data_IF_211741128757
#
_entry.id   IF_211741128757
#
_cell.length_a   1.000
_cell.length_b   1.000
_cell.length_c   1.000
_cell.angle_alpha   90.00
_cell.angle_beta   90.00
_cell.angle_gamma   90.00
#
_symmetry.space_group_name_H-M   'P 1'
#
loop_
_entity.id
_entity.type
_entity.pdbx_description
1 polymer ?
#
# COMPACT_ATOMS: atom_id res chain seq x y z
N UNK A 1 9.17 12.05 28.55
CA UNK A 1 7.98 12.02 27.26
C UNK A 1 9.54 12.39 26.20
N UNK A 2 9.23 11.72 24.77
CA UNK A 2 9.56 12.19 24.02
C UNK A 2 8.71 13.34 23.15
N UNK A 3 8.83 14.65 22.80
CA UNK A 3 8.02 15.34 21.98
C UNK A 3 7.20 14.86 20.82
N UNK A 4 6.29 14.55 20.03
CA UNK A 4 6.39 14.07 19.09
C UNK A 4 5.61 15.44 18.15
N UNK A 5 6.78 16.04 17.33
CA UNK A 5 6.47 16.81 16.41
C UNK A 5 5.34 16.52 15.56
N UNK A 6 3.98 16.78 15.38
CA UNK A 6 3.14 16.54 14.18
C UNK A 6 2.62 18.12 13.72
N UNK A 7 2.32 17.91 12.23
CA UNK A 7 1.96 18.83 11.38
C UNK A 7 0.72 18.92 10.82
N UNK A 8 -0.56 19.71 11.04
CA UNK A 8 -1.77 19.87 10.15
C UNK A 8 -2.27 20.88 9.06
N UNK A 9 -2.32 20.65 8.11
CA UNK A 9 -3.34 21.21 6.87
C UNK A 9 -4.57 21.54 7.25
N UNK A 10 -4.92 22.40 7.97
CA UNK A 10 -6.34 23.06 7.85
C UNK A 10 -7.22 23.77 6.67
N UNK A 11 -8.16 22.91 6.09
CA UNK A 11 -8.40 23.69 4.62
C UNK A 11 -10.21 23.66 5.23
N UNK A 12 -10.85 25.16 5.08
CA UNK A 12 -12.36 25.30 5.21
C UNK A 12 -12.72 25.97 3.44
N UNK A 13 -13.48 25.20 3.48
CA UNK A 13 -14.20 24.92 1.99
C UNK A 13 -15.83 24.47 1.91
N UNK A 14 -16.95 25.28 2.11
CA UNK A 14 -17.89 24.77 1.99
C UNK A 14 -18.40 23.62 0.85
N UNK A 15 -18.04 24.07 -0.13
CA UNK A 15 -17.91 23.48 -1.50
C UNK A 15 -17.42 22.11 -1.32
N UNK A 16 -15.98 22.15 -0.96
CA UNK A 16 -15.28 20.85 -0.85
C UNK A 16 -15.92 19.79 0.29
N UNK A 17 -16.81 20.15 0.96
CA UNK A 17 -17.45 19.49 2.12
C UNK A 17 -18.46 18.82 1.32
N UNK A 18 -19.14 19.92 1.46
CA UNK A 18 -20.48 19.13 0.11
C UNK A 18 -19.95 18.05 -1.29
N UNK A 19 -18.63 18.20 -1.84
CA UNK A 19 -18.09 17.48 -2.96
C UNK A 19 -18.09 16.42 -2.02
N UNK A 20 -17.60 15.86 -1.09
CA UNK A 20 -16.80 15.13 -0.28
C UNK A 20 -18.29 14.23 0.69
N UNK A 21 -19.11 14.91 0.96
CA UNK A 21 -20.27 14.52 1.38
C UNK A 21 -21.45 13.33 -0.10
N UNK A 22 -21.49 14.25 -1.30
CA UNK A 22 -22.17 14.01 -2.27
C UNK A 22 -21.29 12.48 -2.72
N UNK A 23 -20.05 12.27 -2.32
CA UNK A 23 -18.95 11.29 -2.64
C UNK A 23 -18.94 10.08 -1.48
N UNK A 24 -20.25 10.21 -0.69
CA UNK A 24 -20.26 9.58 0.34
C UNK A 24 -19.35 9.32 1.80
N UNK A 25 -18.62 10.74 1.61
CA UNK A 25 -17.74 10.73 2.64
C UNK A 25 -18.67 11.77 3.79
N UNK A 26 -19.28 11.41 4.98
CA UNK A 26 -20.23 12.04 5.98
C UNK A 26 -18.77 12.51 7.16
N UNK A 27 -19.42 13.61 7.83
CA UNK A 27 -18.31 13.48 9.10
C UNK A 27 -18.95 12.51 10.09
N UNK A 28 -18.12 12.29 10.94
CA UNK A 28 -17.94 10.88 12.03
C UNK A 28 -17.70 9.59 10.93
N UNK A 29 -16.41 9.81 10.29
CA UNK A 29 -16.06 8.48 9.69
C UNK A 29 -15.52 7.32 10.58
N UNK A 30 -14.89 7.33 11.49
CA UNK A 30 -14.12 6.18 11.74
C UNK A 30 -14.39 4.42 11.88
N UNK A 31 -15.75 4.74 11.63
CA UNK A 31 -16.87 3.01 11.83
C UNK A 31 -17.70 3.23 10.63
N UNK A 32 -18.21 4.16 9.79
CA UNK A 32 -18.98 4.20 8.46
C UNK A 32 -18.12 4.22 7.15
N UNK A 33 -16.68 4.45 7.03
CA UNK A 33 -16.03 4.35 5.82
C UNK A 33 -16.75 3.36 4.91
N UNK A 34 -17.19 4.07 3.50
CA UNK A 34 -17.36 3.13 2.82
C UNK A 34 -16.95 3.45 1.51
N UNK A 35 -16.52 2.64 0.33
CA UNK A 35 -15.99 2.79 -1.04
C UNK A 35 -16.50 3.72 -1.62
N UNK A 36 -16.21 4.68 -2.01
CA UNK A 36 -16.96 5.62 -3.04
C UNK A 36 -17.70 4.86 -4.12
N UNK A 37 -18.70 5.16 -5.13
CA UNK A 37 -19.22 4.88 -6.07
C UNK A 37 -18.28 6.06 -6.78
N UNK A 38 -17.14 5.59 -7.25
CA UNK A 38 -15.99 5.97 -8.44
C UNK A 38 -16.31 5.38 -9.82
N UNK A 39 -15.97 6.03 -11.17
CA UNK A 39 -15.65 5.51 -12.38
C UNK A 39 -14.30 4.89 -11.99
N UNK A 40 -14.21 3.59 -12.82
CA UNK A 40 -13.28 2.82 -12.69
C UNK A 40 -11.51 3.24 -12.56
N UNK A 41 -12.10 3.96 -13.32
CA UNK A 41 -10.52 5.14 -14.13
C UNK A 41 -9.87 6.35 -12.86
N UNK A 42 -10.43 6.01 -12.15
CA UNK A 42 -10.23 7.14 -11.15
C UNK A 42 -9.79 5.98 -9.87
N UNK A 43 -10.21 5.00 -9.80
CA UNK A 43 -10.06 3.75 -8.83
C UNK A 43 -8.60 3.01 -8.31
N UNK A 44 -7.60 3.92 -9.32
CA UNK A 44 -6.28 3.87 -9.10
C UNK A 44 -5.84 5.35 -8.38
N UNK A 45 -6.10 6.23 -8.21
CA UNK A 45 -5.77 7.60 -7.70
C UNK A 45 -6.66 7.38 -6.40
N UNK A 46 -7.94 7.00 -5.97
CA UNK A 46 -7.89 6.71 -4.97
C UNK A 46 -7.61 5.78 -3.79
N UNK A 47 -7.14 4.47 -4.77
CA UNK A 47 -5.92 3.70 -3.89
C UNK A 47 -5.10 4.33 -3.73
N UNK A 48 -4.30 4.80 -4.67
CA UNK A 48 -2.70 5.63 -4.06
C UNK A 48 -2.98 6.68 -2.68
N UNK A 49 -3.84 7.47 -3.07
CA UNK A 49 -4.34 8.61 -1.79
C UNK A 49 -4.68 7.74 -0.88
N UNK A 50 -5.88 6.90 -1.08
CA UNK A 50 -6.08 6.57 0.44
C UNK A 50 -4.57 5.66 1.17
N UNK A 51 -3.91 4.95 0.14
CA UNK A 51 -2.62 4.22 0.37
C UNK A 51 -1.66 5.26 0.97
N UNK A 52 -1.48 6.44 0.50
CA UNK A 52 -0.68 7.47 0.92
C UNK A 52 -0.84 7.88 2.10
N UNK A 53 -2.16 8.11 2.62
CA UNK A 53 -2.88 8.66 4.08
C UNK A 53 -2.21 7.91 5.15
N UNK A 54 -3.49 6.48 5.18
CA UNK A 54 -3.16 5.61 5.87
C UNK A 54 -2.07 3.83 5.48
N UNK A 55 -1.89 3.83 4.42
CA UNK A 55 -1.11 2.95 4.39
C UNK A 55 0.38 2.77 4.79
N UNK A 56 1.13 1.43 4.95
CA UNK A 56 2.44 1.29 5.22
C UNK A 56 2.84 0.24 4.43
N UNK A 57 4.68 0.54 4.29
CA UNK A 57 5.24 -0.31 3.33
C UNK A 57 6.59 -0.20 3.83
N UNK A 58 6.73 -1.93 4.30
CA UNK A 58 7.78 -1.77 4.65
C UNK A 58 8.91 -2.98 3.71
N UNK A 59 10.33 -3.12 3.60
CA UNK A 59 11.00 -4.16 2.82
C UNK A 59 11.99 -4.08 3.71
N UNK A 60 12.50 -5.27 3.52
CA UNK A 60 13.74 -6.12 4.23
C UNK A 60 13.83 -7.46 3.86
N UNK A 61 15.19 -8.16 4.45
CA UNK A 61 15.33 -9.38 4.80
C UNK A 61 14.16 -9.98 5.90
N UNK A 62 13.76 -11.07 5.05
CA UNK A 62 13.34 -12.00 6.78
C UNK A 62 13.65 -13.77 6.94
N UNK A 63 13.57 -14.06 7.84
CA UNK A 63 13.98 -15.28 8.16
C UNK A 63 12.89 -16.31 8.61
N UNK A 64 12.00 -16.68 7.62
CA UNK A 64 10.37 -17.82 8.11
C UNK A 64 11.17 -18.93 8.37
N UNK A 65 11.97 -19.24 9.32
CA UNK A 65 12.41 -20.40 9.39
C UNK A 65 12.86 -21.26 8.05
N UNK A 66 13.46 -20.18 7.57
CA UNK A 66 13.84 -20.98 6.03
C UNK A 66 15.26 -21.17 6.42
N UNK A 67 16.44 -21.68 5.84
CA UNK A 67 18.19 -21.94 6.01
C UNK A 67 18.50 -20.79 5.44
N UNK A 68 18.18 -19.66 4.55
CA UNK A 68 18.16 -18.27 4.16
C UNK A 68 17.43 -17.63 4.11
N UNK A 69 17.77 -15.92 4.98
CA UNK A 69 17.07 -14.47 4.52
C UNK A 69 16.83 -14.70 3.22
N UNK A 70 15.16 -14.16 3.01
CA UNK A 70 14.78 -13.84 1.99
C UNK A 70 14.60 -11.89 2.13
N UNK A 71 14.86 -11.57 0.61
CA UNK A 71 14.43 -10.10 0.61
C UNK A 71 12.23 -10.08 0.57
N UNK A 72 12.11 -9.57 1.04
CA UNK A 72 10.48 -9.32 1.42
C UNK A 72 10.24 -7.74 1.17
N UNK A 73 9.29 -7.54 0.65
CA UNK A 73 8.10 -6.54 0.66
C UNK A 73 6.83 -6.83 1.36
N UNK A 74 6.47 -6.04 2.51
CA UNK A 74 5.19 -5.70 2.41
C UNK A 74 4.22 -4.77 2.69
N UNK A 75 3.09 -4.85 2.06
CA UNK A 75 2.34 -2.89 1.99
C UNK A 75 1.08 -3.61 3.06
N UNK A 76 0.63 -2.53 3.66
CA UNK A 76 -0.74 -2.87 4.05
C UNK A 76 -1.45 -1.30 4.36
N UNK A 77 -2.99 -1.52 3.88
CA UNK A 77 -3.99 -0.74 4.29
C UNK A 77 -4.75 -0.67 5.79
N UNK A 78 -4.69 0.78 6.21
CA UNK A 78 -5.07 0.41 7.68
C UNK A 78 -6.35 1.12 8.09
N UNK A 79 -7.66 0.32 8.74
CA UNK A 79 -8.70 1.07 8.86
C UNK A 79 -9.46 1.10 10.20
N UNK A 80 -10.06 2.13 10.81
CA UNK A 80 -11.11 1.26 12.01
C UNK A 80 -12.22 0.38 11.37
N UNK A 81 -12.43 0.62 9.93
CA UNK A 81 -13.77 -0.19 9.28
C UNK A 81 -13.29 -1.15 8.39
N UNK A 82 -13.62 -2.39 8.86
CA UNK A 82 -13.52 -3.92 8.11
C UNK A 82 -13.78 -4.20 7.10
N UNK A 83 -15.55 -3.45 7.07
CA UNK A 83 -15.92 -3.94 5.88
C UNK A 83 -15.31 -3.16 4.76
N UNK A 84 -15.14 -1.71 5.16
CA UNK A 84 -14.37 -0.46 3.82
C UNK A 84 -13.44 -1.74 3.94
N UNK A 85 -12.46 -2.70 4.24
CA UNK A 85 -11.16 -3.08 3.66
C UNK A 85 -10.96 -4.52 2.93
N UNK A 86 -12.61 -5.12 3.71
CA UNK A 86 -13.41 -6.25 2.81
C UNK A 86 -13.52 -6.10 1.11
N UNK A 87 -14.36 -4.67 1.16
CA UNK A 87 -14.73 -4.51 -0.28
C UNK A 87 -12.78 -3.81 -0.59
N UNK A 88 -12.80 -2.76 -0.29
CA UNK A 88 -10.84 -2.75 -1.00
C UNK A 88 -10.61 -3.95 -1.60
N UNK A 89 -10.35 -4.84 -0.73
CA UNK A 89 -9.66 -6.26 -1.21
C UNK A 89 -10.60 -7.10 -2.35
N UNK A 90 -12.13 -6.93 -2.53
CA UNK A 90 -12.87 -7.54 -3.43
C UNK A 90 -12.60 -6.66 -4.84
N UNK A 91 -12.84 -5.45 -4.78
CA UNK A 91 -12.28 -4.53 -5.78
C UNK A 91 -11.07 -4.59 -6.49
N UNK A 92 -10.08 -4.58 -5.45
CA UNK A 92 -8.38 -4.88 -5.82
C UNK A 92 -8.42 -5.76 -6.32
N UNK A 93 -8.78 -7.44 -5.76
CA UNK A 93 -9.03 -8.91 -6.72
C UNK A 93 -9.63 -8.90 -8.36
N UNK A 94 -10.79 -7.87 -8.29
CA UNK A 94 -11.02 -8.00 -9.47
C UNK A 94 -10.33 -7.49 -10.78
N UNK A 95 -9.67 -7.01 -10.37
CA UNK A 95 -8.44 -6.43 -11.24
C UNK A 95 -7.04 -7.20 -10.78
N UNK A 96 -6.93 -8.16 -10.31
CA UNK A 96 -5.76 -9.44 -10.23
C UNK A 96 -4.94 -8.96 -9.45
N UNK A 97 -4.69 -7.84 -8.18
CA UNK A 97 -4.29 -7.52 -7.12
C UNK A 97 -5.33 -8.77 -6.13
N UNK A 98 -4.88 -10.05 -6.15
CA UNK A 98 -5.05 -11.12 -5.07
C UNK A 98 -4.39 -11.18 -4.16
N UNK A 99 -4.92 -12.44 -3.35
CA UNK A 99 -3.96 -12.88 -1.55
C UNK A 99 -3.67 -12.08 -0.49
N UNK A 100 -4.72 -10.76 -0.65
CA UNK A 100 -4.32 -9.84 0.67
C UNK A 100 -5.43 -10.05 1.75
N UNK A 101 -4.79 -10.10 2.64
CA UNK A 101 -5.27 -11.03 4.54
C UNK A 101 -5.11 -10.07 4.97
N UNK A 102 -6.57 -9.92 5.95
CA UNK A 102 -7.29 -8.88 6.82
C UNK A 102 -6.55 -9.23 8.02
N UNK A 103 -6.28 -8.54 8.87
CA UNK A 103 -6.08 -8.91 9.94
C UNK A 103 -6.58 -7.82 11.14
N UNK A 104 -7.27 -8.28 12.05
CA UNK A 104 -7.62 -7.46 13.48
C UNK A 104 -6.10 -7.22 14.81
N UNK A 105 -6.23 -5.67 14.75
CA UNK A 105 -5.08 -5.32 15.82
C UNK A 105 -5.75 -5.27 16.86
N UNK A 106 -6.26 -6.46 17.72
CA UNK A 106 -6.59 -5.72 19.65
C UNK A 106 -7.51 -5.17 19.90
N UNK A 107 -8.54 -5.40 18.59
CA UNK A 107 -9.94 -4.82 18.60
C UNK A 107 -10.08 -3.18 18.30
N UNK A 108 -8.83 -2.67 18.03
CA UNK A 108 -8.64 -1.63 17.63
C UNK A 108 -8.93 -0.36 16.41
N UNK A 109 -7.90 -1.87 15.09
CA UNK A 109 -8.09 -1.64 13.67
C UNK A 109 -8.01 -2.47 13.13
N UNK A 110 -8.40 -2.61 11.60
CA UNK A 110 -7.81 -3.60 10.56
C UNK A 110 -6.57 -3.31 10.06
N UNK A 111 -5.84 -4.59 9.34
CA UNK A 111 -5.04 -3.79 8.40
C UNK A 111 -5.29 -5.41 6.87
N UNK A 112 -5.54 -4.58 5.77
CA UNK A 112 -5.42 -5.19 4.51
C UNK A 112 -3.93 -5.91 4.49
N UNK A 113 -3.64 -6.94 4.16
CA UNK A 113 -2.18 -6.66 4.16
C UNK A 113 -1.40 -7.82 2.66
N UNK A 114 -0.64 -6.95 1.83
CA UNK A 114 -0.26 -7.47 1.18
C UNK A 114 1.15 -8.27 1.14
N UNK A 115 1.55 -9.44 0.71
CA UNK A 115 3.03 -9.95 0.60
C UNK A 115 3.68 -9.18 -0.80
N UNK A 116 4.88 -9.80 -0.84
CA UNK A 116 5.31 -9.48 -2.31
C UNK A 116 5.35 -9.21 -3.73
N UNK A 117 4.20 -10.43 -4.21
CA UNK A 117 3.78 -10.19 -5.41
C UNK A 117 2.21 -9.15 -5.35
N UNK A 118 1.98 -9.50 -4.39
CA UNK A 118 0.41 -8.30 -4.13
C UNK A 118 1.33 -7.17 -4.28
N UNK A 119 2.16 -6.29 -3.39
CA UNK A 119 2.89 -5.60 -3.10
C UNK A 119 3.26 -4.54 -4.42
N UNK A 120 3.92 -5.69 -5.66
CA UNK A 120 4.62 -5.00 -6.73
C UNK A 120 3.80 -4.71 -7.62
N UNK A 121 2.29 -5.80 -7.42
CA UNK A 121 0.73 -5.13 -8.21
C UNK A 121 0.42 -3.95 -7.91
N UNK A 122 0.66 -3.86 -6.64
CA UNK A 122 -0.25 -2.74 -6.26
C UNK A 122 0.33 -0.99 -6.49
N UNK A 123 2.02 -1.26 -6.83
CA UNK A 123 2.93 -0.57 -6.97
C UNK A 123 2.44 0.24 -8.15
N UNK A 124 2.54 -0.99 -9.25
CA UNK A 124 2.74 -0.54 -11.17
C UNK A 124 0.72 -0.03 -10.69
N UNK A 125 -0.01 -0.85 -10.24
CA UNK A 125 -1.64 -0.41 -10.41
C UNK A 125 -1.39 1.38 -9.60
N UNK A 126 -0.90 1.52 -8.40
CA UNK A 126 -0.81 2.83 -7.60
C UNK A 126 -0.15 3.63 -8.80
N UNK A 127 0.96 3.99 -9.02
CA UNK A 127 2.17 4.66 -9.09
C UNK A 127 2.65 4.63 -10.82
N UNK A 128 2.11 3.42 -11.82
CA UNK A 128 2.70 3.06 -13.25
C UNK A 128 1.75 3.56 -14.15
N UNK A 129 0.53 4.94 -13.69
CA UNK A 129 -0.75 5.27 -14.68
C UNK A 129 -0.09 5.81 -15.71
N UNK A 130 -0.30 6.01 -16.89
CA UNK A 130 0.59 6.60 -18.00
C UNK A 130 -0.29 7.38 -18.32
N UNK A 131 -1.45 7.95 -17.45
CA UNK A 131 -2.19 9.34 -17.86
C UNK A 131 -1.64 10.76 -17.76
N UNK A 132 -0.95 11.04 -18.76
CA UNK A 132 -0.27 12.69 -18.99
C UNK A 132 -1.12 13.54 -18.67
N UNK A 133 -0.42 13.91 -17.09
CA UNK A 133 -1.22 15.24 -16.57
C UNK A 133 -1.51 15.22 -14.66
N UNK A 134 -1.09 14.11 -14.19
CA UNK A 134 -1.42 13.87 -12.70
C UNK A 134 -0.35 13.12 -12.05
N UNK A 135 0.97 13.19 -12.34
CA UNK A 135 1.88 12.45 -12.28
C UNK A 135 2.73 12.55 -10.66
N UNK A 136 2.10 13.45 -10.06
CA UNK A 136 3.18 13.90 -8.79
C UNK A 136 2.39 14.38 -7.79
N UNK A 137 1.32 13.75 -7.40
CA UNK A 137 0.41 14.13 -6.29
C UNK A 137 0.31 12.56 -5.26
N UNK A 138 1.70 12.23 -5.33
CA UNK A 138 1.93 10.76 -4.27
C UNK A 138 2.78 11.42 -3.28
N UNK A 139 3.24 10.34 -1.73
CA UNK A 139 4.06 10.61 -1.02
C UNK A 139 5.32 9.89 -1.28
N UNK A 140 6.72 10.53 -2.15
CA UNK A 140 7.65 9.87 -2.94
C UNK A 140 8.25 9.12 -1.51
N UNK A 141 8.11 9.28 0.16
CA UNK A 141 8.60 8.38 0.65
C UNK A 141 8.29 6.93 0.62
N UNK A 142 6.88 6.63 0.04
CA UNK A 142 6.47 5.61 0.04
C UNK A 142 6.73 4.91 -0.82
N UNK A 143 6.39 5.45 -2.27
CA UNK A 143 6.73 4.88 -3.80
C UNK A 143 8.67 4.44 -3.39
N UNK A 144 9.42 5.51 -2.79
CA UNK A 144 11.23 4.60 -2.76
C UNK A 144 11.02 3.52 -2.00
N UNK A 145 10.13 3.21 -1.01
CA UNK A 145 10.57 1.89 -0.78
C UNK A 145 10.37 0.66 -1.58
N UNK A 146 8.90 1.32 -2.26
CA UNK A 146 9.20 0.38 -3.96
C UNK A 146 10.02 -0.03 -4.51
N UNK A 147 10.66 1.20 -5.07
CA UNK A 147 11.73 1.53 -5.31
C UNK A 147 13.05 0.72 -5.40
N UNK A 148 13.50 1.26 -4.62
CA UNK A 148 14.37 0.35 -3.55
C UNK A 148 14.24 -1.14 -3.88
N UNK A 149 13.23 -1.58 -3.05
CA UNK A 149 12.98 -3.33 -3.13
C UNK A 149 13.10 -3.50 -4.08
N UNK A 150 12.69 -3.23 -5.72
CA UNK A 150 12.61 -3.29 -7.05
C UNK A 150 14.24 -3.92 -7.56
N UNK A 151 15.05 -2.18 -7.34
CA UNK A 151 16.38 -2.53 -7.36
C UNK A 151 17.07 -3.36 -7.40
N UNK A 152 16.95 -3.78 -5.41
CA UNK A 152 17.90 -4.87 -4.88
C UNK A 152 17.59 -5.94 -5.16
N UNK A 153 16.10 -6.43 -5.77
CA UNK A 153 15.85 -7.92 -5.96
C UNK A 153 16.30 -7.89 -7.95
N UNK A 154 16.22 -7.13 -8.59
CA UNK A 154 16.98 -7.02 -9.56
C UNK A 154 18.68 -7.37 -9.35
N UNK A 155 19.38 -6.59 -8.76
CA UNK A 155 20.65 -6.25 -8.44
C UNK A 155 21.13 -7.80 -8.18
N UNK A 156 19.79 -9.01 -6.91
CA UNK A 156 20.28 -10.12 -6.24
C UNK A 156 19.89 -11.31 -7.25
N UNK A 157 19.17 -11.01 -8.08
CA UNK A 157 19.35 -12.34 -9.31
C UNK A 157 20.36 -12.05 -10.37
N UNK A 158 20.75 -11.15 -10.30
CA UNK A 158 22.48 -11.06 -10.82
C UNK A 158 23.56 -11.60 -10.53
N UNK A 159 23.42 -12.05 -9.03
CA UNK A 159 24.66 -13.16 -8.11
C UNK A 159 23.62 -14.38 -7.93
N UNK A 160 23.18 -15.15 -8.95
CA UNK A 160 23.86 -16.74 -8.68
C UNK A 160 24.67 -16.88 -9.43
N UNK A 161 25.95 -17.98 -8.78
CA UNK A 161 26.75 -18.74 -9.38
C UNK A 161 27.91 -18.03 -9.00
N UNK A 162 28.39 -17.60 -7.96
CA UNK A 162 30.21 -17.55 -7.46
C UNK A 162 29.69 -18.56 -6.16
N UNK A 163 29.59 -19.41 -5.81
CA UNK A 163 30.22 -20.13 -4.88
C UNK A 163 29.80 -21.90 -5.15
N UNK A 164 30.50 -22.60 -5.73
CA UNK A 164 31.06 -23.98 -6.16
C UNK A 164 32.55 -23.80 -6.55
N UNK A 165 33.58 -23.93 -5.87
CA UNK A 165 35.14 -24.09 -6.17
C UNK A 165 35.12 -25.36 -5.96
N UNK A 166 35.57 -26.36 -6.38
CA UNK A 166 35.32 -27.59 -6.56
C UNK A 166 36.58 -27.82 -5.59
N UNK A 167 36.30 -28.73 -4.11
CA UNK A 167 36.81 -29.39 -3.70
C UNK A 167 37.84 -30.63 -4.06
N UNK A 168 38.82 -30.12 -4.80
CA UNK A 168 39.65 -31.20 -5.09
C UNK A 168 40.63 -32.02 -4.00
N UNK A 169 40.73 -33.00 -4.71
CA UNK A 169 40.47 -34.58 -3.76
C UNK A 169 42.47 -34.45 -3.00
#
# INVERSE_FOLDING_TARGET
MSEATQYCLQIGSIEMCNDLENLGYFKKKTNNLSLPNMPSQYFSDFVRGYFDGDGNVWSGLIHKGRKTWSLAIQTAFTSCSSSFLEDLNRRLQIIGINKGAIYNKQGRYFRLVYSTNGSLKLYYFMYNNKVKGHNDAFLKRKKKVFESFIKERQCGRGVAWLTQSPVTG
#
